data_IF_584722300980
#
_entry.id   IF_584722300980
#
_cell.length_a   1.000
_cell.length_b   1.000
_cell.length_c   1.000
_cell.angle_alpha   90.00
_cell.angle_beta   90.00
_cell.angle_gamma   90.00
#
_symmetry.space_group_name_H-M   'P 1'
#
loop_
_entity.id
_entity.type
_entity.pdbx_description
1 polymer ?
#
# COMPACT_ATOMS: atom_id res chain seq x y z
N UNK A 1 16.56 33.27 26.57
CA UNK A 1 16.04 32.91 27.41
C UNK A 1 14.18 32.22 26.56
N UNK A 2 14.61 32.04 25.58
CA UNK A 2 13.74 31.15 24.89
C UNK A 2 13.54 29.97 25.05
N UNK A 3 14.85 29.65 25.23
CA UNK A 3 14.81 27.98 25.49
C UNK A 3 13.71 27.13 26.45
N UNK A 4 13.64 27.54 27.76
CA UNK A 4 12.73 26.76 28.39
C UNK A 4 11.19 27.37 27.57
N UNK A 5 10.78 27.61 26.70
CA UNK A 5 9.46 27.82 26.39
C UNK A 5 9.56 26.91 25.31
N UNK A 6 10.27 26.65 24.27
CA UNK A 6 10.37 25.66 23.06
C UNK A 6 10.00 24.71 23.31
N UNK A 7 11.22 23.91 24.02
CA UNK A 7 11.00 22.88 24.81
C UNK A 7 9.75 22.03 25.67
N UNK A 8 9.17 22.95 26.51
CA UNK A 8 7.63 22.75 26.86
C UNK A 8 6.60 22.70 25.77
N UNK A 9 6.93 22.74 24.62
CA UNK A 9 5.60 22.90 23.30
C UNK A 9 5.87 22.22 22.52
N UNK A 10 6.84 21.22 22.71
CA UNK A 10 7.70 19.69 21.86
C UNK A 10 6.83 18.76 23.22
N UNK A 11 7.27 19.06 24.33
CA UNK A 11 6.49 17.84 25.26
C UNK A 11 5.58 17.98 25.37
N UNK A 12 4.40 19.45 25.31
CA UNK A 12 2.95 19.43 25.52
C UNK A 12 2.63 18.58 24.28
N UNK A 13 3.22 18.94 22.53
CA UNK A 13 2.99 18.20 21.26
C UNK A 13 3.13 16.90 21.40
N UNK A 14 3.90 15.92 22.23
CA UNK A 14 4.23 14.82 22.17
C UNK A 14 3.20 14.13 22.64
N UNK A 15 3.19 15.04 23.78
CA UNK A 15 2.10 14.05 25.02
C UNK A 15 1.16 14.06 24.85
N UNK A 16 0.64 15.03 23.63
CA UNK A 16 -0.72 15.04 22.94
C UNK A 16 -0.74 13.89 22.22
N UNK A 17 0.12 13.90 20.82
CA UNK A 17 0.24 12.66 20.23
C UNK A 17 0.39 11.59 20.86
N UNK A 18 0.81 11.15 21.85
CA UNK A 18 0.51 9.92 22.48
C UNK A 18 -0.32 9.83 22.89
N UNK A 19 -1.49 10.45 23.48
CA UNK A 19 -2.93 10.29 24.00
C UNK A 19 -3.93 9.94 23.23
N UNK A 20 -3.54 10.52 21.77
CA UNK A 20 -4.57 10.76 20.88
C UNK A 20 -4.18 8.94 20.48
N UNK A 21 -2.63 8.68 20.09
CA UNK A 21 -2.26 7.19 19.29
C UNK A 21 -2.85 6.02 20.46
N UNK A 22 -3.30 6.68 21.51
CA UNK A 22 -3.64 5.63 22.67
C UNK A 22 -5.21 5.87 22.82
N UNK A 23 -6.37 6.83 22.08
CA UNK A 23 -7.28 6.85 22.00
C UNK A 23 -8.16 5.34 21.34
N UNK A 24 -9.42 5.03 22.20
CA UNK A 24 -10.22 4.30 21.95
C UNK A 24 -11.37 4.74 20.47
N UNK A 25 -11.29 6.18 20.18
CA UNK A 25 -12.55 6.45 19.46
C UNK A 25 -11.49 6.84 18.37
N UNK A 26 -11.99 5.97 17.01
CA UNK A 26 -11.48 6.30 15.88
C UNK A 26 -10.87 7.67 15.31
N UNK A 27 -11.85 8.23 15.31
CA UNK A 27 -11.32 9.81 15.28
C UNK A 27 -10.42 10.94 15.62
N UNK A 28 -10.62 10.11 17.23
CA UNK A 28 -9.54 10.91 17.76
C UNK A 28 -8.05 9.85 17.32
N UNK A 29 -7.74 8.84 17.14
CA UNK A 29 -6.91 7.86 16.73
C UNK A 29 -6.22 8.18 15.43
N UNK A 30 -7.12 8.21 14.52
CA UNK A 30 -6.52 8.75 13.50
C UNK A 30 -5.90 10.30 13.40
N UNK A 31 -6.43 11.53 14.10
CA UNK A 31 -5.53 12.48 14.10
C UNK A 31 -4.45 12.37 15.11
N UNK A 32 -4.09 11.67 15.57
CA UNK A 32 -2.93 10.89 16.72
C UNK A 32 -2.41 10.69 15.45
N UNK A 33 -2.84 9.20 14.00
CA UNK A 33 -1.97 9.05 13.24
C UNK A 33 -0.98 10.37 12.48
N UNK A 34 -2.45 10.85 11.89
CA UNK A 34 -1.91 12.17 11.11
C UNK A 34 -0.66 13.09 12.08
N UNK A 35 -0.91 13.83 13.01
CA UNK A 35 0.00 14.48 13.86
C UNK A 35 1.24 13.78 13.77
N UNK A 36 1.70 12.41 14.21
CA UNK A 36 2.50 12.15 14.44
C UNK A 36 3.31 11.33 12.88
N UNK A 37 2.59 11.16 12.30
CA UNK A 37 3.40 11.36 10.87
C UNK A 37 4.03 12.58 10.39
N UNK A 38 2.96 13.95 10.76
CA UNK A 38 3.14 14.97 10.51
C UNK A 38 4.72 15.64 11.58
N UNK A 39 5.14 15.50 12.52
CA UNK A 39 6.05 14.86 13.40
C UNK A 39 7.40 14.39 12.56
N UNK A 40 6.57 13.13 12.21
CA UNK A 40 7.98 12.57 11.70
C UNK A 40 8.79 13.03 10.72
N UNK A 41 7.70 13.31 9.77
CA UNK A 41 8.41 14.48 8.68
C UNK A 41 9.08 15.37 8.90
N UNK A 42 8.76 16.24 9.57
CA UNK A 42 9.62 17.56 10.35
C UNK A 42 10.80 16.87 11.21
N UNK A 43 11.10 16.16 11.88
CA UNK A 43 11.82 15.26 12.53
C UNK A 43 13.13 14.70 11.38
N UNK A 44 12.54 14.23 10.37
CA UNK A 44 13.10 14.10 9.17
C UNK A 44 13.82 14.68 8.35
N UNK A 45 13.06 15.77 8.21
CA UNK A 45 13.35 16.77 6.82
C UNK A 45 14.65 17.19 7.20
N UNK A 46 15.40 17.25 5.77
CA UNK A 46 17.08 17.97 5.70
C UNK A 46 16.53 19.19 5.39
N UNK A 47 17.42 20.12 6.07
CA UNK A 47 17.25 21.36 5.25
C UNK A 47 18.18 21.82 3.95
N UNK A 48 17.13 22.61 3.34
CA UNK A 48 17.22 22.89 1.09
C UNK A 48 18.57 23.39 0.84
N UNK A 49 19.37 23.73 1.93
CA UNK A 49 20.68 24.13 1.62
C UNK A 49 21.93 23.53 2.41
N UNK A 50 22.02 22.38 2.25
CA UNK A 50 23.43 21.54 3.23
C UNK A 50 24.27 22.25 2.30
N UNK A 51 24.76 22.40 0.79
CA UNK A 51 25.41 22.97 0.40
C UNK A 51 26.11 24.43 0.89
N UNK A 52 25.11 25.17 1.24
CA UNK A 52 25.52 26.93 1.35
C UNK A 52 25.77 27.01 3.30
N UNK A 53 25.93 26.02 4.17
CA UNK A 53 25.93 26.08 5.09
C UNK A 53 27.31 25.37 5.60
N UNK A 54 28.55 26.04 5.47
CA UNK A 54 29.95 26.23 6.06
C UNK A 54 30.24 26.92 6.72
N UNK A 55 29.34 28.10 6.87
CA UNK A 55 29.50 29.09 7.75
C UNK A 55 28.02 29.40 8.76
N UNK A 56 27.77 29.17 9.71
CA UNK A 56 27.09 29.66 10.74
C UNK A 56 26.75 28.67 11.95
N UNK A 57 27.39 28.14 12.24
CA UNK A 57 27.87 27.60 13.73
C UNK A 57 28.29 28.72 14.52
N UNK A 58 26.73 28.79 14.87
CA UNK A 58 25.99 30.09 15.78
C UNK A 58 24.65 30.54 16.17
N UNK A 59 24.26 29.64 17.02
CA UNK A 59 22.92 30.21 17.62
C UNK A 59 22.55 28.85 17.70
N UNK A 60 22.34 28.23 19.29
CA UNK A 60 21.34 27.37 19.64
C UNK A 60 19.94 26.74 19.54
N UNK A 61 20.53 25.76 18.53
CA UNK A 61 19.37 24.96 18.65
C UNK A 61 20.43 23.40 18.91
N UNK A 62 20.30 22.60 20.26
CA UNK A 62 20.81 21.48 20.54
C UNK A 62 20.81 20.03 19.94
N UNK A 63 20.50 20.32 18.04
CA UNK A 63 19.79 19.32 17.75
C UNK A 63 20.46 18.00 16.85
N UNK A 64 21.16 17.71 17.63
CA UNK A 64 21.73 16.22 17.46
C UNK A 64 20.82 15.89 15.97
N UNK A 65 21.90 15.71 15.23
CA UNK A 65 20.93 15.22 13.78
C UNK A 65 20.86 13.61 14.15
N UNK A 66 21.57 13.07 14.94
CA UNK A 66 21.62 11.71 15.53
C UNK A 66 20.71 11.35 15.87
N UNK A 67 20.23 12.22 17.35
CA UNK A 67 19.00 12.04 18.01
C UNK A 67 17.64 12.11 17.56
N UNK A 68 17.59 13.47 16.49
CA UNK A 68 16.42 13.54 15.34
C UNK A 68 16.27 11.99 14.62
N UNK A 69 17.19 11.57 14.14
CA UNK A 69 16.84 10.38 12.98
C UNK A 69 16.19 8.98 13.91
N UNK A 70 17.05 8.93 15.46
CA UNK A 70 16.60 7.96 16.64
C UNK A 70 14.78 8.55 16.52
N UNK A 71 14.46 9.91 16.95
CA UNK A 71 13.45 10.07 17.49
C UNK A 71 12.34 9.88 16.30
N UNK A 72 12.61 9.93 14.72
CA UNK A 72 11.57 9.72 14.53
C UNK A 72 11.41 8.37 13.35
N UNK A 73 12.35 7.33 13.81
CA UNK A 73 12.43 6.06 13.52
C UNK A 73 11.41 5.65 14.72
N UNK A 74 11.62 5.86 16.06
CA UNK A 74 11.09 5.16 17.43
C UNK A 74 9.31 5.72 17.17
N UNK A 75 9.22 7.16 16.81
CA UNK A 75 7.68 7.44 16.41
C UNK A 75 7.26 6.74 15.44
N UNK A 76 7.71 6.27 14.50
CA UNK A 76 7.03 5.21 13.40
C UNK A 76 6.96 3.87 14.07
N UNK A 77 8.09 3.56 15.21
CA UNK A 77 7.46 2.05 15.99
C UNK A 77 6.51 2.61 16.40
N UNK A 78 5.76 3.32 17.49
CA UNK A 78 5.03 3.60 18.11
C UNK A 78 4.17 3.88 17.49
N UNK A 79 3.92 3.94 16.34
CA UNK A 79 2.58 4.37 15.21
C UNK A 79 2.24 3.39 14.43
N UNK A 80 3.26 1.66 13.95
CA UNK A 80 2.69 0.90 13.91
C UNK A 80 2.44 -0.32 14.63
N UNK A 81 3.15 -0.15 15.99
CA UNK A 81 2.80 -1.08 17.14
C UNK A 81 1.06 -0.62 17.31
N UNK A 82 0.46 0.61 17.82
CA UNK A 82 -0.42 0.81 17.72
C UNK A 82 -1.25 0.50 16.76
N UNK A 83 -1.42 0.94 15.23
CA UNK A 83 -1.84 0.65 14.03
C UNK A 83 -1.94 -1.33 13.90
N UNK A 84 -1.03 -1.76 14.12
CA UNK A 84 -1.33 -3.61 14.16
C UNK A 84 -2.40 -4.36 14.72
N UNK A 85 -2.79 -3.52 15.32
CA UNK A 85 -4.22 -3.78 15.70
C UNK A 85 -5.40 -4.10 15.18
N UNK A 86 -5.20 -3.25 13.93
CA UNK A 86 -6.49 -3.23 12.98
C UNK A 86 -5.91 -3.13 11.75
N UNK A 87 -6.71 -3.98 10.62
CA UNK A 87 -5.60 -3.42 9.17
C UNK A 87 -6.12 -2.61 8.45
N UNK A 88 -7.22 -2.23 9.04
CA UNK A 88 -7.86 -1.00 8.57
C UNK A 88 -7.15 0.53 9.72
N UNK A 89 -6.28 0.40 10.42
CA UNK A 89 -5.43 1.14 11.12
C UNK A 89 -4.32 1.43 10.10
N UNK A 90 -3.22 -0.30 9.75
CA UNK A 90 -2.34 0.07 9.05
C UNK A 90 -2.55 0.34 7.73
N UNK A 91 -3.11 0.29 7.19
CA UNK A 91 -3.66 0.38 5.67
C UNK A 91 -3.58 2.26 6.25
N UNK A 92 -4.77 2.83 7.07
CA UNK A 92 -4.81 4.15 7.17
C UNK A 92 -3.20 5.00 7.20
N UNK A 93 -2.39 4.34 8.35
CA UNK A 93 -0.91 4.79 8.81
C UNK A 93 0.28 4.60 7.20
N UNK A 94 -0.47 3.31 6.44
CA UNK A 94 0.57 4.29 5.36
C UNK A 94 0.08 4.87 3.81
N UNK A 95 -1.67 5.22 3.95
CA UNK A 95 -1.64 5.63 3.33
C UNK A 95 -1.77 7.49 3.74
N UNK A 96 -1.58 7.66 4.83
CA UNK A 96 -1.41 8.89 5.59
C UNK A 96 0.06 9.18 5.29
N UNK A 97 1.01 8.15 5.83
CA UNK A 97 2.32 8.16 5.73
C UNK A 97 3.19 8.55 4.09
N UNK A 98 2.67 7.45 3.23
CA UNK A 98 2.51 8.36 1.78
C UNK A 98 2.53 9.49 1.24
N UNK A 99 1.03 9.91 1.64
CA UNK A 99 0.57 11.09 1.87
C UNK A 99 1.78 12.31 1.97
N UNK A 100 2.24 12.15 3.30
CA UNK A 100 3.41 13.10 3.91
C UNK A 100 4.46 13.40 3.64
N UNK A 101 5.14 11.48 2.94
CA UNK A 101 6.31 12.21 2.09
C UNK A 101 6.29 12.47 0.67
N UNK A 102 4.74 12.07 0.29
CA UNK A 102 5.07 12.18 -1.45
C UNK A 102 4.45 14.78 -1.17
N UNK A 103 4.16 14.88 -0.40
CA UNK A 103 3.76 16.07 0.10
C UNK A 103 5.58 16.76 0.10
N UNK A 104 6.35 15.88 1.31
CA UNK A 104 7.37 16.73 1.14
C UNK A 104 7.91 16.94 0.16
N UNK A 105 8.66 15.60 -0.41
CA UNK A 105 9.11 15.60 -1.83
C UNK A 105 8.78 16.63 -2.82
N UNK A 106 7.82 16.79 -3.10
CA UNK A 106 6.38 17.89 -3.61
C UNK A 106 7.20 19.52 -3.41
N UNK A 107 7.50 19.45 -1.95
CA UNK A 107 7.80 21.08 -1.53
C UNK A 107 9.75 21.00 -1.87
N UNK A 108 10.26 20.21 -2.31
CA UNK A 108 11.95 19.66 -2.19
C UNK A 108 12.44 19.75 -1.00
N UNK A 109 11.78 19.09 0.25
CA UNK A 109 12.43 18.40 1.25
C UNK A 109 13.04 17.21 1.22
N UNK A 110 14.04 17.10 1.24
CA UNK A 110 14.82 15.80 1.21
C UNK A 110 14.35 15.36 2.46
N UNK A 111 14.02 13.71 2.40
CA UNK A 111 13.73 13.21 3.87
C UNK A 111 15.14 12.26 4.24
N UNK A 112 15.36 12.20 5.62
CA UNK A 112 16.57 11.49 6.11
C UNK A 112 16.60 9.89 5.80
N UNK A 113 17.79 9.45 5.27
CA UNK A 113 17.48 7.95 5.12
C UNK A 113 17.13 6.85 5.96
N UNK A 114 17.56 7.56 6.84
CA UNK A 114 16.90 6.70 8.44
C UNK A 114 15.60 6.20 8.13
N UNK A 115 14.85 7.50 8.13
CA UNK A 115 13.24 7.36 7.94
C UNK A 115 13.21 6.32 6.38
N UNK A 116 13.49 6.96 5.19
CA UNK A 116 13.60 5.81 4.48
C UNK A 116 13.87 4.65 3.94
N UNK A 117 15.28 4.59 4.92
CA UNK A 117 15.15 2.86 5.18
C UNK A 117 14.43 2.16 6.09
N UNK A 118 13.59 2.41 7.40
CA UNK A 118 12.21 2.49 7.98
C UNK A 118 10.92 2.08 7.09
N UNK A 119 10.77 2.92 5.95
CA UNK A 119 9.45 2.78 5.09
C UNK A 119 10.12 1.61 4.27
N UNK A 120 11.37 1.17 3.16
CA UNK A 120 11.39 0.09 2.80
C UNK A 120 11.97 -1.12 3.33
N UNK A 121 11.92 -1.51 4.82
CA UNK A 121 11.95 -2.61 5.55
C UNK A 121 10.37 -2.87 5.91
N UNK A 122 9.23 -1.99 6.00
CA UNK A 122 8.26 -2.19 6.70
C UNK A 122 6.91 -2.23 5.72
N UNK A 123 7.41 -1.75 4.53
CA UNK A 123 6.97 -1.17 3.18
C UNK A 123 6.84 -2.52 2.34
N UNK A 124 7.97 -2.10 1.44
CA UNK A 124 8.62 -2.21 0.42
C UNK A 124 8.91 -4.04 0.40
N UNK A 125 9.61 -3.84 1.10
CA UNK A 125 9.89 -5.28 1.79
C UNK A 125 8.84 -6.26 2.24
N UNK A 126 7.56 -5.67 2.70
CA UNK A 126 6.12 -6.62 3.26
C UNK A 126 5.51 -6.71 2.29
N UNK A 127 5.77 -5.73 0.47
CA UNK A 127 5.18 -5.77 -0.17
C UNK A 127 5.66 -6.92 -1.35
N UNK A 128 7.15 -7.13 -1.00
CA UNK A 128 7.58 -7.87 -2.00
C UNK A 128 7.61 -9.32 -1.46
N UNK A 129 7.88 -9.82 -0.19
CA UNK A 129 7.36 -10.60 0.33
C UNK A 129 6.01 -11.43 0.32
N UNK A 130 5.20 -10.51 0.47
CA UNK A 130 3.89 -11.06 0.70
C UNK A 130 3.15 -11.33 -0.99
N UNK A 131 3.51 -10.52 -1.81
CA UNK A 131 2.29 -10.27 -3.22
C UNK A 131 3.34 -10.77 -4.06
N UNK A 132 4.83 -10.93 -4.25
CA UNK A 132 6.07 -11.47 -5.35
C UNK A 132 6.09 -12.38 -5.09
N UNK A 133 6.03 -13.63 -6.25
CA UNK A 133 6.78 -14.83 -6.11
C UNK A 133 7.49 -14.68 -7.35
N UNK A 134 8.43 -16.25 -7.26
CA UNK A 134 9.38 -16.16 -8.33
C UNK A 134 8.94 -17.25 -9.15
N UNK A 135 8.47 -17.39 -10.87
CA UNK A 135 7.97 -18.93 -11.61
C UNK A 135 9.40 -19.17 -12.23
N UNK A 136 9.00 -20.06 -12.55
CA UNK A 136 9.65 -20.96 -13.62
C UNK A 136 9.36 -21.51 -14.82
N UNK A 137 9.77 -21.01 -15.93
CA UNK A 137 8.95 -20.96 -17.57
C UNK A 137 8.07 -22.28 -18.00
N UNK A 138 8.43 -22.95 -17.63
CA UNK A 138 7.63 -24.65 -17.54
C UNK A 138 6.15 -24.31 -16.59
N UNK A 139 5.80 -23.81 -15.88
CA UNK A 139 4.63 -23.50 -15.46
C UNK A 139 3.31 -22.34 -15.05
N UNK A 140 3.43 -21.66 -16.42
CA UNK A 140 2.52 -21.09 -16.47
C UNK A 140 1.06 -21.74 -16.07
N UNK A 141 0.37 -22.65 -15.85
CA UNK A 141 -0.58 -22.91 -14.91
C UNK A 141 -0.83 -24.11 -14.03
N UNK A 142 -1.66 -23.80 -13.02
CA UNK A 142 -1.39 -24.70 -12.01
C UNK A 142 -3.01 -25.10 -12.15
N UNK A 143 -3.19 -26.42 -11.85
CA UNK A 143 -4.56 -26.69 -11.45
C UNK A 143 -5.07 -26.47 -9.98
N UNK A 144 -6.51 -26.27 -9.80
CA UNK A 144 -6.59 -26.12 -8.33
C UNK A 144 -7.04 -27.28 -7.84
N UNK A 145 -6.49 -28.15 -6.68
CA UNK A 145 -7.18 -29.42 -6.47
C UNK A 145 -8.35 -28.93 -5.68
N UNK A 146 -9.36 -30.22 -6.32
CA UNK A 146 -10.76 -30.38 -5.49
C UNK A 146 -11.76 -29.28 -6.04
N UNK A 147 -11.04 -27.95 -6.89
CA UNK A 147 -12.14 -26.94 -7.50
C UNK A 147 -12.50 -27.80 -9.29
N UNK A 148 -13.61 -27.31 -9.47
CA UNK A 148 -13.72 -27.53 -10.86
C UNK A 148 -12.99 -27.65 -12.08
N UNK A 149 -12.76 -28.52 -13.00
CA UNK A 149 -11.48 -28.42 -14.02
C UNK A 149 -11.72 -27.30 -14.70
N UNK A 150 -12.79 -26.68 -15.15
CA UNK A 150 -12.72 -25.29 -15.74
C UNK A 150 -11.98 -23.93 -14.81
N UNK A 151 -11.68 -24.42 -13.59
CA UNK A 151 -10.88 -23.33 -13.29
C UNK A 151 -9.34 -23.76 -13.16
N UNK A 152 -8.37 -23.04 -13.25
CA UNK A 152 -7.27 -22.73 -13.87
C UNK A 152 -6.78 -21.72 -12.96
N UNK A 153 -5.34 -21.60 -11.83
CA UNK A 153 -4.69 -20.47 -11.96
C UNK A 153 -3.74 -20.21 -12.75
N UNK A 154 -4.35 -19.02 -13.65
CA UNK A 154 -2.99 -18.95 -14.71
C UNK A 154 -2.19 -17.79 -14.93
N UNK A 155 -0.43 -17.17 -15.43
CA UNK A 155 0.16 -16.69 -15.52
C UNK A 155 -0.49 -15.65 -16.84
N UNK A 156 -0.76 -14.89 -15.90
CA UNK A 156 -1.50 -13.59 -17.65
C UNK A 156 -1.26 -12.15 -17.49
N UNK A 157 -1.53 -11.34 -18.21
CA UNK A 157 -1.53 -9.91 -17.98
C UNK A 157 0.08 -9.65 -18.50
N UNK A 158 1.32 -10.78 -18.70
CA UNK A 158 2.58 -9.89 -18.85
C UNK A 158 2.33 -8.91 -19.86
N UNK A 159 3.99 -8.20 -19.26
CA UNK A 159 4.03 -6.56 -20.67
C UNK A 159 5.47 -6.99 -20.74
N UNK A 160 5.81 -7.60 -20.15
CA UNK A 160 7.40 -7.63 -20.38
C UNK A 160 8.54 -8.83 -21.60
N UNK A 161 7.04 -9.50 -21.78
CA UNK A 161 7.47 -10.48 -22.66
C UNK A 161 8.61 -11.95 -22.52
N UNK A 162 8.10 -12.14 -21.08
CA UNK A 162 9.29 -13.30 -20.63
C UNK A 162 8.45 -14.56 -21.02
N UNK A 163 8.59 -15.44 -21.74
CA UNK A 163 8.45 -17.04 -21.95
C UNK A 163 9.97 -17.77 -21.65
N UNK A 164 10.91 -17.05 -21.57
CA UNK A 164 11.77 -17.93 -21.81
C UNK A 164 12.66 -18.36 -20.68
N UNK A 165 13.16 -16.91 -19.94
CA UNK A 165 13.96 -17.02 -18.54
C UNK A 165 12.99 -16.23 -17.24
N UNK A 166 13.11 -17.27 -15.84
CA UNK A 166 12.03 -17.08 -15.26
C UNK A 166 12.50 -15.64 -14.07
N UNK A 167 11.04 -15.31 -13.63
CA UNK A 167 10.67 -13.83 -13.68
C UNK A 167 10.06 -14.14 -12.45
N UNK A 168 9.48 -12.66 -11.97
CA UNK A 168 8.80 -12.09 -10.91
C UNK A 168 6.98 -12.06 -11.45
N UNK A 169 6.18 -12.65 -10.64
CA UNK A 169 5.08 -12.56 -10.80
C UNK A 169 4.02 -12.37 -9.50
N UNK A 170 3.14 -11.59 -9.62
CA UNK A 170 2.00 -10.96 -8.72
C UNK A 170 0.89 -12.08 -8.37
N UNK A 171 1.14 -12.35 -7.10
CA UNK A 171 0.69 -13.87 -6.71
C UNK A 171 -0.31 -13.81 -5.24
N UNK A 172 -1.56 -13.12 -6.08
CA UNK A 172 -2.52 -13.14 -4.88
C UNK A 172 -3.99 -14.23 -4.81
N UNK A 173 -3.47 -15.19 -5.38
CA UNK A 173 -4.23 -16.13 -5.36
C UNK A 173 -4.12 -17.24 -3.85
N UNK A 174 -3.30 -17.71 -3.34
CA UNK A 174 -3.36 -18.78 -2.11
C UNK A 174 -3.93 -17.64 -0.39
N UNK A 175 -3.54 -16.42 -0.88
CA UNK A 175 -4.55 -15.65 0.17
C UNK A 175 -6.12 -15.29 -0.32
N UNK A 176 -6.72 -15.75 -1.86
CA UNK A 176 -7.76 -15.48 -1.94
C UNK A 176 -8.38 -17.27 -1.53
N UNK A 177 -7.80 -18.02 -2.06
CA UNK A 177 -7.71 -19.68 -1.70
C UNK A 177 -8.66 -19.57 -0.07
N UNK A 178 -7.56 -19.35 0.45
CA UNK A 178 -7.20 -19.48 2.25
C UNK A 178 -8.61 -18.94 2.62
N UNK A 179 -9.10 -17.83 2.40
CA UNK A 179 -10.08 -17.00 2.97
C UNK A 179 -10.61 -16.60 4.52
N UNK A 180 -9.01 -16.89 4.65
CA UNK A 180 -8.92 -16.66 6.25
C UNK A 180 -8.92 -15.37 6.69
N UNK A 181 -9.30 -14.45 7.79
CA UNK A 181 -9.08 -13.43 8.41
C UNK A 181 -7.99 -12.05 7.76
N UNK A 182 -6.86 -13.46 8.17
CA UNK A 182 -5.64 -12.72 8.24
C UNK A 182 -5.22 -12.19 6.86
N UNK A 183 -5.38 -13.44 6.15
CA UNK A 183 -5.23 -12.97 4.51
C UNK A 183 -6.05 -12.16 3.70
N UNK A 184 -7.18 -12.28 4.07
CA UNK A 184 -7.97 -10.99 3.78
C UNK A 184 -7.53 -9.44 4.51
N UNK A 185 -6.53 -9.54 5.24
CA UNK A 185 -5.98 -8.30 5.90
C UNK A 185 -4.94 -8.26 4.90
N UNK A 186 -3.80 -8.96 4.50
CA UNK A 186 -3.27 -9.05 3.27
C UNK A 186 -3.62 -8.44 2.07
N UNK A 187 -4.88 -8.60 1.61
CA UNK A 187 -5.62 -8.75 0.77
C UNK A 187 -5.70 -7.13 0.47
N UNK A 188 -6.57 -6.43 1.63
CA UNK A 188 -6.61 -5.15 1.78
C UNK A 188 -5.52 -4.10 2.19
N UNK A 189 -4.50 -4.61 2.36
CA UNK A 189 -3.07 -3.41 2.68
C UNK A 189 -2.33 -3.42 1.31
N UNK A 190 -2.45 -4.47 -0.31
CA UNK A 190 -1.89 -4.46 -1.15
C UNK A 190 -1.90 -3.14 -1.57
N UNK A 191 -3.08 -2.25 -1.55
CA UNK A 191 -3.32 -1.29 -2.02
C UNK A 191 -2.13 0.40 -1.21
N UNK A 192 -2.53 0.38 0.18
CA UNK A 192 -1.74 1.00 0.42
C UNK A 192 -0.06 0.82 0.81
N UNK A 193 0.59 -0.46 0.42
CA UNK A 193 1.88 -0.53 0.58
C UNK A 193 1.93 -0.38 -1.22
N UNK A 194 1.79 -0.40 -2.00
CA UNK A 194 1.86 -0.09 -3.45
C UNK A 194 1.96 1.38 -3.69
N UNK A 195 1.35 2.35 -3.00
CA UNK A 195 1.22 3.57 -2.87
C UNK A 195 2.41 4.30 -2.33
N UNK A 196 2.59 3.60 -0.74
CA UNK A 196 3.90 3.74 -0.35
C UNK A 196 4.98 3.32 -1.33
N UNK A 197 5.28 2.02 -1.60
CA UNK A 197 6.19 1.54 -2.25
C UNK A 197 7.07 2.64 -3.19
N UNK A 198 5.69 2.99 -4.44
CA UNK A 198 5.94 3.98 -5.20
C UNK A 198 6.53 5.80 -4.84
N UNK A 199 5.95 6.14 -3.70
CA UNK A 199 6.38 7.14 -3.30
C UNK A 199 7.59 7.09 -2.46
N UNK A 200 7.68 5.80 -1.77
CA UNK A 200 9.18 5.56 -1.19
C UNK A 200 10.39 5.79 -2.71
N UNK A 201 9.89 5.20 -3.75
CA UNK A 201 11.07 5.07 -4.72
C UNK A 201 11.29 6.38 -5.27
N UNK A 202 10.30 6.81 -5.79
CA UNK A 202 10.46 8.70 -5.86
C UNK A 202 11.06 9.24 -4.96
N UNK A 203 11.01 9.24 -3.45
CA UNK A 203 11.46 10.26 -2.52
C UNK A 203 13.18 9.58 -2.51
N UNK A 204 13.71 8.31 -2.51
CA UNK A 204 14.77 8.23 -2.28
C UNK A 204 15.40 8.06 -3.57
N UNK A 205 15.01 7.53 -4.42
CA UNK A 205 15.55 7.33 -6.45
C UNK A 205 15.23 8.48 -7.45
N UNK A 206 14.60 9.16 -6.85
CA UNK A 206 14.22 10.43 -7.67
C UNK A 206 13.07 10.15 -8.71
N UNK A 207 12.48 8.55 -8.93
CA UNK A 207 11.63 8.08 -9.70
C UNK A 207 11.27 6.68 -9.71
N UNK A 208 10.67 6.49 -10.55
CA UNK A 208 10.29 4.92 -10.35
C UNK A 208 11.24 3.62 -11.32
N UNK A 209 12.40 4.01 -11.96
CA UNK A 209 12.79 3.04 -12.57
C UNK A 209 13.26 2.29 -12.11
N UNK A 210 13.58 2.09 -10.84
CA UNK A 210 14.34 0.80 -10.13
C UNK A 210 12.65 -0.13 -9.91
N UNK A 211 11.53 0.34 -10.44
CA UNK A 211 10.49 -1.04 -10.10
C UNK A 211 9.70 -0.52 -11.15
N UNK A 212 10.20 -0.26 -12.33
CA UNK A 212 9.14 -0.25 -13.40
C UNK A 212 8.72 -1.39 -13.95
N UNK A 213 10.04 -2.87 -13.86
CA UNK A 213 9.19 -4.28 -13.93
C UNK A 213 8.02 -4.00 -13.59
N UNK A 214 7.49 -4.27 -12.22
CA UNK A 214 6.18 -4.22 -11.35
C UNK A 214 5.32 -3.49 -12.59
N UNK A 215 5.27 -2.64 -13.22
CA UNK A 215 4.58 -2.18 -14.07
C UNK A 215 3.90 -3.34 -15.19
N UNK A 216 4.97 -4.20 -15.67
CA UNK A 216 4.93 -5.03 -16.65
C UNK A 216 4.66 -6.51 -15.83
N UNK A 217 4.63 -6.78 -14.75
CA UNK A 217 4.86 -7.99 -14.33
C UNK A 217 3.73 -8.84 -14.08
N UNK A 218 3.31 -10.22 -14.61
CA UNK A 218 2.36 -10.64 -14.67
C UNK A 218 1.56 -10.79 -13.42
N UNK A 219 0.40 -11.38 -13.88
CA UNK A 219 -0.68 -11.81 -12.30
C UNK A 219 -1.64 -13.10 -12.66
N UNK A 220 -1.01 -14.02 -11.36
CA UNK A 220 -1.48 -15.06 -11.27
C UNK A 220 -3.17 -14.57 -11.04
N UNK A 221 -4.29 -15.51 -11.89
CA UNK A 221 -5.56 -15.33 -12.10
C UNK A 221 -5.87 -16.60 -12.10
N UNK A 222 -7.23 -16.32 -11.44
CA UNK A 222 -7.98 -17.47 -11.74
C UNK A 222 -8.96 -17.49 -13.44
N UNK A 223 -8.07 -17.74 -14.38
CA UNK A 223 -8.74 -17.38 -15.31
C UNK A 223 -9.03 -18.71 -16.33
N UNK A 224 -9.52 -18.59 -17.32
CA UNK A 224 -10.09 -19.59 -18.02
C UNK A 224 -11.67 -20.73 -17.69
N UNK A 225 -12.06 -19.90 -17.01
CA UNK A 225 -13.99 -19.70 -17.06
C UNK A 225 -14.76 -19.19 -18.09
N UNK A 226 -15.23 -19.94 -18.73
CA UNK A 226 -16.23 -18.74 -19.81
C UNK A 226 -17.14 -18.45 -19.25
N UNK A 227 -17.89 -17.18 -19.25
CA UNK A 227 -18.74 -16.52 -18.81
C UNK A 227 -19.75 -17.27 -18.91
N UNK A 228 -20.09 -18.31 -19.79
CA UNK A 228 -20.82 -19.54 -19.92
C UNK A 228 -20.96 -20.12 -19.31
N UNK A 229 -19.68 -20.88 -18.85
CA UNK A 229 -19.35 -21.87 -17.81
C UNK A 229 -19.70 -21.48 -16.23
N UNK A 230 -19.54 -20.00 -15.93
CA UNK A 230 -19.16 -19.44 -14.65
C UNK A 230 -20.68 -20.00 -13.97
N UNK A 231 -21.49 -19.85 -14.63
CA UNK A 231 -23.11 -20.53 -13.74
C UNK A 231 -22.68 -22.04 -13.21
N UNK A 232 -22.60 -22.47 -13.78
CA UNK A 232 -21.63 -24.17 -13.49
C UNK A 232 -21.10 -24.68 -11.99
N UNK A 233 -20.38 -23.30 -11.57
CA UNK A 233 -19.41 -23.32 -10.77
C UNK A 233 -20.34 -23.32 -9.33
N UNK A 234 -19.44 -23.70 -8.31
CA UNK A 234 -19.84 -23.59 -7.07
C UNK A 234 -19.47 -21.88 -6.32
N UNK A 235 -20.58 -21.79 -5.39
CA UNK A 235 -20.89 -20.62 -4.74
C UNK A 235 -19.54 -20.00 -4.24
N UNK A 236 -18.71 -21.02 -3.77
CA UNK A 236 -17.24 -20.24 -3.16
C UNK A 236 -16.63 -19.95 -4.26
N UNK A 237 -16.45 -21.15 -5.48
CA UNK A 237 -15.38 -21.11 -6.67
C UNK A 237 -16.14 -19.65 -7.79
N UNK A 238 -17.20 -18.99 -7.60
CA UNK A 238 -17.76 -17.95 -8.13
C UNK A 238 -17.04 -16.60 -7.40
N UNK A 239 -17.41 -16.76 -5.76
CA UNK A 239 -16.11 -15.87 -5.10
C UNK A 239 -15.02 -15.64 -5.27
N UNK A 240 -14.17 -17.08 -5.13
CA UNK A 240 -12.89 -16.95 -5.47
C UNK A 240 -12.81 -16.37 -7.14
N UNK A 241 -13.14 -16.99 -8.09
CA UNK A 241 -12.79 -15.95 -9.52
C UNK A 241 -13.55 -14.56 -9.43
N UNK A 242 -14.86 -13.67 -8.69
CA UNK A 242 -14.77 -12.45 -8.87
C UNK A 242 -13.34 -12.02 -8.32
N UNK A 243 -13.01 -12.42 -7.24
CA UNK A 243 -11.64 -11.93 -6.34
C UNK A 243 -10.57 -11.91 -6.62
N UNK A 244 -10.63 -12.95 -7.30
CA UNK A 244 -9.09 -13.11 -8.14
C UNK A 244 -8.76 -12.02 -9.36
N UNK A 245 -10.28 -11.49 -9.63
CA UNK A 245 -10.27 -10.15 -10.84
C UNK A 245 -10.70 -8.73 -10.27
N UNK A 246 -10.91 -9.11 -9.24
CA UNK A 246 -11.17 -7.96 -8.28
C UNK A 246 -9.50 -7.27 -7.67
N UNK A 247 -8.71 -8.10 -7.16
CA UNK A 247 -7.74 -7.23 -6.08
C UNK A 247 -6.85 -7.77 -7.12
N UNK A 248 -6.88 -8.48 -8.92
CA UNK A 248 -6.04 -8.25 -9.51
C UNK A 248 -6.17 -6.45 -10.29
N UNK A 249 -7.36 -6.22 -10.72
CA UNK A 249 -7.59 -4.94 -10.41
C UNK A 249 -7.44 -3.78 -9.81
N UNK A 250 -7.41 -3.80 -8.66
CA UNK A 250 -7.04 -3.08 -7.82
C UNK A 250 -5.23 -2.76 -7.68
N UNK A 251 -4.67 -3.73 -7.98
CA UNK A 251 -3.63 -3.75 -8.48
C UNK A 251 -2.70 -2.70 -9.42
N UNK A 252 -3.82 -3.46 -10.60
CA UNK A 252 -3.45 -2.57 -11.97
C UNK A 252 -3.71 -1.00 -11.56
N UNK A 253 -5.01 -1.04 -11.38
CA UNK A 253 -5.70 0.55 -10.38
C UNK A 253 -3.69 1.57 -9.80
N UNK A 254 -3.48 0.68 -9.23
CA UNK A 254 -2.67 1.13 -7.86
C UNK A 254 -0.72 0.95 -9.17
N UNK A 255 -0.82 0.42 -9.98
CA UNK A 255 0.16 0.85 -11.49
C UNK A 255 0.24 1.72 -12.17
N UNK A 256 -1.18 2.18 -12.65
CA UNK A 256 -1.67 3.39 -13.43
C UNK A 256 -1.32 4.49 -12.23
N UNK A 257 -1.50 4.39 -11.23
CA UNK A 257 -1.75 5.62 -10.43
C UNK A 257 -0.35 5.92 -9.92
N UNK A 258 0.72 5.29 -9.77
CA UNK A 258 2.48 5.08 -9.85
C UNK A 258 2.60 5.67 -10.99
N UNK A 259 2.82 5.03 -11.86
CA UNK A 259 3.31 5.17 -13.26
C UNK A 259 2.64 6.80 -14.16
N UNK A 260 0.97 7.15 -13.73
CA UNK A 260 0.41 8.16 -14.59
C UNK A 260 1.32 9.30 -15.38
N UNK A 261 2.26 9.76 -14.59
CA UNK A 261 2.81 11.20 -14.75
C UNK A 261 4.20 10.74 -15.58
N UNK A 262 4.59 9.91 -15.97
CA UNK A 262 5.83 9.27 -17.01
C UNK A 262 5.59 9.67 -18.44
N UNK A 263 6.60 10.45 -18.90
CA UNK A 263 6.56 10.86 -20.10
C UNK A 263 7.17 9.50 -21.10
N UNK A 264 7.50 9.16 -20.64
CA UNK A 264 8.61 8.17 -21.78
C UNK A 264 7.77 7.01 -22.51
N UNK A 265 7.50 6.89 -23.78
CA UNK A 265 7.19 6.56 -24.89
C UNK A 265 6.34 5.16 -24.93
N UNK A 266 7.69 4.20 -24.33
CA UNK A 266 7.30 2.86 -23.94
C UNK A 266 6.58 2.49 -22.89
N UNK A 267 6.99 3.25 -21.86
CA UNK A 267 6.00 3.19 -20.50
C UNK A 267 4.33 3.46 -20.69
N UNK A 268 4.50 4.80 -22.04
CA UNK A 268 3.10 5.00 -21.63
C UNK A 268 2.20 3.97 -22.94
N UNK A 269 3.20 3.15 -23.75
CA UNK A 269 2.46 2.06 -24.25
C UNK A 269 2.32 1.33 -23.12
N UNK A 270 3.12 0.42 -22.37
CA UNK A 270 2.62 -0.18 -21.17
C UNK A 270 0.93 0.56 -20.44
N UNK A 271 1.58 1.45 -20.50
CA UNK A 271 0.27 2.29 -19.53
C UNK A 271 -0.92 2.14 -20.15
N UNK A 272 -1.34 2.22 -21.43
CA UNK A 272 -2.22 1.83 -22.11
C UNK A 272 -2.55 0.36 -22.35
N UNK A 273 -1.72 -0.52 -22.78
CA UNK A 273 -1.98 -2.30 -22.43
C UNK A 273 -2.40 -2.15 -21.10
N UNK A 274 -2.36 -2.13 -19.68
CA UNK A 274 -2.43 -1.98 -18.89
C UNK A 274 -3.81 -1.28 -18.23
N UNK A 275 -4.26 -0.46 -19.05
CA UNK A 275 -5.71 0.28 -18.86
C UNK A 275 -6.62 -0.61 -19.75
N UNK A 276 -6.05 -0.74 -20.90
CA UNK A 276 -7.19 -2.48 -21.08
C UNK A 276 -7.52 -3.26 -20.78
N UNK A 277 -6.13 -4.21 -19.90
CA UNK A 277 -6.47 -5.49 -19.02
C UNK A 277 -7.09 -5.00 -17.73
N UNK A 278 -7.50 -3.67 -17.61
CA UNK A 278 -7.96 -3.22 -16.26
C UNK A 278 -9.58 -3.36 -16.45
N UNK A 279 -10.03 -2.62 -18.04
CA UNK A 279 -10.89 -2.85 -18.65
C UNK A 279 -11.63 -4.28 -18.76
N UNK A 280 -10.82 -4.98 -19.18
CA UNK A 280 -11.37 -6.56 -19.65
C UNK A 280 -11.44 -6.99 -18.22
N UNK A 281 -10.58 -6.81 -17.05
CA UNK A 281 -11.15 -7.58 -15.75
C UNK A 281 -12.06 -6.98 -15.29
N UNK A 282 -12.88 -5.79 -15.07
CA UNK A 282 -13.81 -4.61 -14.99
C UNK A 282 -14.97 -5.95 -15.86
N UNK A 283 -14.88 -5.44 -16.80
CA UNK A 283 -16.48 -6.49 -17.65
C UNK A 283 -16.13 -7.67 -16.93
N UNK A 284 -15.27 -8.08 -16.94
CA UNK A 284 -15.28 -9.93 -16.46
C UNK A 284 -16.46 -9.65 -14.96
N UNK A 285 -15.58 -8.92 -14.31
CA UNK A 285 -16.42 -8.42 -12.72
C UNK A 285 -17.72 -8.39 -13.12
N UNK A 286 -18.43 -7.30 -14.05
CA UNK A 286 -19.50 -6.77 -14.18
C UNK A 286 -20.46 -7.71 -14.48
N UNK A 287 -20.06 -8.64 -15.33
CA UNK A 287 -20.87 -10.03 -16.05
C UNK A 287 -21.04 -11.15 -14.57
N UNK A 288 -20.08 -10.92 -13.65
CA UNK A 288 -20.11 -12.15 -12.86
C UNK A 288 -20.82 -11.82 -12.07
N UNK A 289 -20.75 -10.72 -11.51
CA UNK A 289 -22.08 -9.73 -10.30
C UNK A 289 -23.41 -9.49 -11.28
N UNK A 290 -23.55 -9.33 -11.88
CA UNK A 290 -24.96 -9.72 -12.51
C UNK A 290 -25.45 -11.21 -12.53
N UNK A 291 -24.53 -12.25 -12.55
CA UNK A 291 -25.03 -13.75 -12.28
C UNK A 291 -25.46 -13.76 -10.87
N UNK A 292 -24.21 -13.21 -10.05
CA UNK A 292 -24.12 -14.05 -8.94
C UNK A 292 -23.74 -12.59 -8.24
N UNK A 293 -25.01 -12.12 -7.32
CA UNK A 293 -24.70 -11.07 -6.79
C UNK A 293 -23.77 -11.24 -5.34
N UNK A 294 -22.75 -9.78 -5.33
CA UNK A 294 -21.82 -10.39 -4.61
C UNK A 294 -20.97 -8.72 -4.03
N UNK A 295 -21.12 -8.85 -2.65
CA UNK A 295 -20.22 -7.38 -2.17
C UNK A 295 -19.15 -7.33 -1.94
N UNK A 296 -18.42 -6.56 -2.75
CA UNK A 296 -17.29 -6.66 -2.87
C UNK A 296 -16.26 -6.25 -1.73
N UNK A 297 -15.68 -6.57 -0.94
CA UNK A 297 -14.55 -5.97 -0.36
C UNK A 297 -14.14 -4.70 -0.07
N UNK A 298 -14.57 -3.73 0.82
CA UNK A 298 -14.18 -2.16 1.25
C UNK A 298 -12.90 -2.17 1.36
N UNK A 299 -12.01 -1.49 0.50
CA UNK A 299 -10.09 -1.65 0.41
C UNK A 299 -10.17 0.18 1.08
N UNK A 300 -11.31 0.73 0.91
CA UNK A 300 -10.93 2.23 2.02
C UNK A 300 -10.44 2.01 2.97
N UNK A 301 -9.59 2.55 3.90
CA UNK A 301 -9.12 2.56 5.10
C UNK A 301 -10.18 3.24 6.03
N UNK A 302 -10.40 4.72 5.04
CA UNK A 302 -11.51 5.60 5.88
C UNK A 302 -12.92 5.52 6.08
N UNK A 303 -13.36 4.50 5.83
CA UNK A 303 -14.59 4.12 5.74
C UNK A 303 -14.74 3.20 6.84
N UNK A 304 -13.52 1.69 6.98
CA UNK A 304 -13.42 0.95 7.71
C UNK A 304 -13.02 1.25 8.81
N UNK A 305 -12.41 2.11 9.92
CA UNK A 305 -12.23 2.92 10.83
C UNK A 305 -13.18 4.03 11.09
N UNK A 306 -14.11 4.08 10.91
CA UNK A 306 -15.44 4.65 10.95
C UNK A 306 -16.02 4.10 12.63
N UNK A 307 -16.58 5.08 13.76
CA UNK A 307 -16.85 4.43 14.46
C UNK A 307 -18.01 3.12 14.98
N UNK A 308 -17.97 2.29 15.96
CA UNK A 308 -19.37 1.58 15.75
C UNK A 308 -20.50 2.61 15.97
N UNK A 309 -21.23 1.71 15.15
CA UNK A 309 -22.53 2.46 14.99
C UNK A 309 -23.80 2.46 16.79
N UNK A 310 -23.47 3.79 16.79
CA UNK A 310 -24.55 4.61 18.06
C UNK A 310 -25.39 3.64 18.19
N UNK A 311 -25.42 2.07 18.42
CA UNK A 311 -26.92 1.51 19.07
C UNK A 311 -27.50 2.47 19.65
N UNK A 312 -28.57 2.94 18.77
CA UNK A 312 -29.86 3.69 19.64
C UNK A 312 -30.33 3.02 20.51
N UNK A 313 -30.25 3.43 21.91
CA UNK A 313 -30.57 3.14 22.75
C UNK A 313 -32.34 3.38 22.93
N UNK A 314 -33.43 2.25 22.10
CA UNK A 314 -34.63 2.17 22.16
C UNK A 314 -34.90 3.15 23.38
N UNK A 315 -35.53 4.06 23.98
CA UNK A 315 -36.22 4.49 25.33
C UNK A 315 -37.75 4.65 24.35
N UNK A 316 -38.43 3.86 24.57
CA UNK A 316 -39.98 3.68 24.21
C UNK A 316 -40.29 2.34 24.77
#
# INVERSE_FOLDING_TARGET
GGDAGENRLDDDVHNKIRKLLQSPEAKFFKRGIIGALSAVIVLSSLPKDAESQQSLEANGSDSNPVLQATQATSLLDTIKANCARSDAATIFMFDELAAAVAWATSQGVKIKASTLFWIEDNATDALESTYLADFEADSPERGISGVHSALKVVRDLDLNGGDEDGGVVVNLFPMIESGTSEDAGKLHKMCALYRMLSVYYTAAHGGLDAVDALLGCPIYLIDNCPVEEFDLLREAEKQHYILSHFYAANWIIEGLNAFATIVDPEMREKLVKRANHLRTLLSIIDKCLAKQPFTLPDLNAASSLAEPAQAKAGGG
#
